data_IF_409984159102
#
_entry.id   IF_409984159102
#
_cell.length_a   1.000
_cell.length_b   1.000
_cell.length_c   1.000
_cell.angle_alpha   90.00
_cell.angle_beta   90.00
_cell.angle_gamma   90.00
#
_symmetry.space_group_name_H-M   'P 1'
#
loop_
_entity.id
_entity.type
_entity.pdbx_description
1 polymer ?
#
# COMPACT_ATOMS: atom_id res chain seq x y z
N UNK A 1 8.23 16.35 27.40
CA UNK A 1 7.49 17.36 28.31
C UNK A 1 7.60 18.36 27.93
N UNK A 2 8.75 19.17 26.86
CA UNK A 2 9.12 20.18 26.53
C UNK A 2 7.89 20.39 25.01
N UNK A 3 7.36 19.80 24.18
CA UNK A 3 6.36 20.14 23.25
C UNK A 3 5.28 20.15 23.90
N UNK A 4 4.69 19.56 25.10
CA UNK A 4 3.44 19.49 25.90
C UNK A 4 3.34 21.20 26.16
N UNK A 5 4.51 21.54 26.90
CA UNK A 5 4.59 22.86 27.49
C UNK A 5 4.19 23.73 26.12
N UNK A 6 5.27 23.73 25.25
CA UNK A 6 4.58 24.44 24.20
C UNK A 6 3.46 24.79 23.36
N UNK A 7 2.64 23.50 23.62
CA UNK A 7 1.38 23.82 22.80
C UNK A 7 0.64 23.75 24.05
N UNK A 8 0.51 23.52 25.41
CA UNK A 8 -0.51 24.20 26.30
C UNK A 8 0.11 26.07 26.37
N UNK A 9 0.91 26.31 26.14
CA UNK A 9 1.22 27.98 25.96
C UNK A 9 0.55 28.69 24.92
N UNK A 10 1.11 27.63 24.31
CA UNK A 10 0.09 28.34 22.95
C UNK A 10 -1.32 28.40 22.07
N UNK A 11 -1.82 27.01 22.79
CA UNK A 11 -3.40 27.28 22.58
C UNK A 11 -4.09 27.35 24.14
N UNK A 12 -3.71 27.48 25.41
CA UNK A 12 -4.32 28.42 26.15
C UNK A 12 -4.98 27.02 26.96
N UNK A 13 -4.12 26.18 26.53
CA UNK A 13 -5.79 24.92 27.13
C UNK A 13 -4.17 23.79 27.79
N UNK A 14 -4.69 22.88 29.09
CA UNK A 14 -4.42 22.16 29.58
C UNK A 14 -4.36 20.54 29.38
N UNK A 15 -3.17 19.86 28.87
CA UNK A 15 -2.99 18.46 28.25
C UNK A 15 -3.16 17.33 28.86
N UNK A 16 -3.84 16.56 29.65
CA UNK A 16 -3.86 15.39 30.72
C UNK A 16 -3.11 14.77 30.55
N UNK A 17 -2.20 14.07 31.13
CA UNK A 17 -0.99 13.14 31.50
C UNK A 17 -1.26 11.95 30.55
N UNK A 18 -2.45 11.50 30.35
CA UNK A 18 -2.52 10.60 29.52
C UNK A 18 -2.87 10.61 27.96
N UNK A 19 -2.72 12.23 27.41
CA UNK A 19 -3.14 12.35 26.27
C UNK A 19 -1.40 12.59 25.62
N UNK A 20 -0.26 12.96 26.61
CA UNK A 20 0.62 13.13 26.60
C UNK A 20 1.30 12.10 25.67
N UNK A 21 0.88 10.93 26.27
CA UNK A 21 1.33 9.68 25.99
C UNK A 21 1.46 9.43 24.29
N UNK A 22 -0.28 9.71 23.92
CA UNK A 22 -0.53 9.81 22.90
C UNK A 22 -0.14 10.84 21.93
N UNK A 23 0.29 12.12 22.11
CA UNK A 23 0.72 12.91 21.72
C UNK A 23 2.27 12.59 21.20
N UNK A 24 2.77 11.39 22.15
CA UNK A 24 4.50 10.74 22.05
C UNK A 24 4.27 10.04 20.88
N UNK A 25 3.35 8.83 21.30
CA UNK A 25 2.62 7.99 20.03
C UNK A 25 3.12 8.63 18.63
N UNK A 26 2.14 9.53 18.74
CA UNK A 26 2.04 10.24 17.39
C UNK A 26 3.13 10.73 16.63
N UNK A 27 3.62 11.69 17.85
CA UNK A 27 4.75 12.59 17.04
C UNK A 27 6.38 11.29 16.44
N UNK A 28 6.37 10.56 17.61
CA UNK A 28 7.44 9.25 17.05
C UNK A 28 7.29 8.53 15.62
N UNK A 29 5.59 8.23 15.48
CA UNK A 29 5.13 7.81 14.21
C UNK A 29 5.44 8.94 13.10
N UNK A 30 5.52 10.28 13.43
CA UNK A 30 5.22 11.12 12.31
C UNK A 30 6.74 11.61 12.43
N UNK A 31 7.88 11.26 13.17
CA UNK A 31 9.09 11.29 12.82
C UNK A 31 9.61 10.29 11.87
N UNK A 32 10.26 10.93 10.78
CA UNK A 32 10.41 10.07 9.28
C UNK A 32 11.89 9.88 10.22
N UNK A 33 12.24 8.66 10.51
CA UNK A 33 13.67 8.44 10.45
C UNK A 33 14.57 8.65 8.76
N UNK A 34 15.72 9.76 9.10
CA UNK A 34 16.21 9.93 7.88
C UNK A 34 17.33 9.06 7.72
N UNK A 35 17.56 7.95 8.52
CA UNK A 35 18.41 7.36 8.13
C UNK A 35 17.87 5.92 7.61
N UNK A 36 16.87 5.39 7.67
CA UNK A 36 16.42 3.82 7.40
C UNK A 36 15.04 4.70 5.90
N UNK A 37 15.56 4.03 4.86
CA UNK A 37 15.17 4.15 3.64
C UNK A 37 13.67 3.54 3.59
N UNK A 38 12.65 4.32 2.67
CA UNK A 38 11.69 3.35 3.10
C UNK A 38 11.58 1.93 1.58
N UNK A 39 10.82 0.95 1.76
CA UNK A 39 10.73 -0.02 0.52
C UNK A 39 10.13 0.61 -0.64
N UNK A 40 10.43 0.40 -1.23
CA UNK A 40 10.53 1.14 -2.89
C UNK A 40 8.72 -0.11 -3.09
N UNK A 41 8.05 0.95 -3.73
CA UNK A 41 6.63 0.04 -4.42
C UNK A 41 7.21 0.12 -6.21
N UNK A 42 6.82 -0.94 -7.08
CA UNK A 42 6.74 -1.21 -8.39
C UNK A 42 5.28 -1.74 -8.54
N UNK A 43 4.63 -1.17 -9.05
CA UNK A 43 3.28 -1.68 -9.72
C UNK A 43 3.61 -2.23 -11.59
N UNK A 44 3.75 -3.05 -11.50
CA UNK A 44 3.69 -4.09 -13.10
C UNK A 44 2.67 -4.19 -13.63
N UNK A 45 1.83 -3.90 -15.17
CA UNK A 45 0.64 -4.67 -14.93
C UNK A 45 0.02 -4.40 -16.73
N UNK A 46 -0.03 -5.34 -17.08
CA UNK A 46 -0.60 -5.54 -18.47
C UNK A 46 -1.57 -4.20 -18.72
N UNK A 47 -1.63 -3.64 -19.92
CA UNK A 47 -2.33 -2.92 -20.49
C UNK A 47 -1.40 -1.01 -20.37
N UNK A 48 -2.72 -0.53 -21.35
CA UNK A 48 -1.59 1.30 -21.66
C UNK A 48 -1.91 1.74 -20.40
N UNK A 49 -2.58 2.01 -18.60
CA UNK A 49 -2.87 2.50 -18.15
C UNK A 49 -3.32 1.97 -16.99
N UNK A 50 -3.00 0.64 -16.95
CA UNK A 50 -3.68 -0.26 -15.71
C UNK A 50 -2.82 -0.12 -14.67
N UNK A 51 -1.63 -0.22 -14.43
CA UNK A 51 -0.54 0.42 -12.97
C UNK A 51 -0.38 1.99 -12.92
N UNK A 52 -0.26 2.75 -13.87
CA UNK A 52 -0.36 4.03 -13.56
C UNK A 52 -1.90 4.85 -13.13
N UNK A 53 -2.92 3.97 -13.40
CA UNK A 53 -4.33 4.39 -12.57
C UNK A 53 -4.28 3.80 -11.56
N UNK A 54 -4.25 2.90 -11.14
CA UNK A 54 -3.55 2.52 -9.48
C UNK A 54 -2.56 3.17 -8.97
N UNK A 55 -1.56 3.35 -8.99
CA UNK A 55 -0.40 4.02 -8.54
C UNK A 55 -1.12 5.50 -8.71
N UNK A 56 -0.73 5.77 -9.62
CA UNK A 56 -2.07 7.52 -9.40
C UNK A 56 -2.62 7.48 -8.33
N UNK A 57 -3.98 7.01 -8.16
CA UNK A 57 -5.56 6.85 -7.05
C UNK A 57 -4.15 6.85 -5.72
N UNK A 58 -3.53 5.78 -5.60
CA UNK A 58 -2.65 5.55 -4.13
C UNK A 58 -2.13 6.88 -3.96
N UNK A 59 -1.17 7.19 -4.63
CA UNK A 59 -0.69 8.48 -4.78
C UNK A 59 -1.18 9.93 -4.17
N UNK A 60 -2.27 9.81 -4.53
CA UNK A 60 -3.02 11.18 -4.29
C UNK A 60 -3.98 10.71 -2.69
N UNK A 61 -4.04 9.77 -2.47
CA UNK A 61 -4.73 9.42 -1.57
C UNK A 61 -4.27 9.34 0.16
N UNK A 62 -2.90 8.82 -0.15
CA UNK A 62 -2.03 8.70 0.86
C UNK A 62 -1.09 9.44 0.84
N UNK A 63 -0.68 10.39 -0.17
CA UNK A 63 0.37 11.89 -0.74
C UNK A 63 1.82 11.14 -0.37
N UNK A 64 1.75 10.10 -0.83
CA UNK A 64 3.09 8.99 -1.17
C UNK A 64 3.72 9.42 -2.85
N UNK A 65 5.34 9.05 -2.61
CA UNK A 65 5.88 9.11 -4.07
C UNK A 65 6.68 7.98 -3.96
N UNK A 66 7.19 7.23 -3.17
CA UNK A 66 7.58 5.92 -2.97
C UNK A 66 7.30 4.64 -4.06
N UNK A 67 6.03 5.25 -5.10
CA UNK A 67 5.53 4.00 -5.68
C UNK A 67 5.96 4.81 -7.04
N UNK A 68 6.12 3.40 -7.98
CA UNK A 68 6.36 3.49 -10.13
C UNK A 68 5.32 2.48 -10.69
N UNK A 69 5.14 3.04 -11.62
CA UNK A 69 4.26 2.44 -12.30
C UNK A 69 5.19 1.88 -13.70
N UNK A 70 4.52 1.01 -14.45
CA UNK A 70 4.58 -0.02 -15.36
C UNK A 70 4.23 -0.53 -16.00
N UNK A 71 2.98 0.09 -16.59
CA UNK A 71 2.41 -0.18 -18.04
C UNK A 71 2.53 -1.18 -18.99
N UNK A 72 2.22 -1.97 -19.43
CA UNK A 72 2.76 -3.23 -20.33
C UNK A 72 1.57 -3.57 -21.53
N UNK A 73 1.84 -2.64 -22.44
CA UNK A 73 0.81 -3.00 -23.98
C UNK A 73 1.21 -4.73 -24.02
N UNK A 74 -0.04 -5.40 -24.23
CA UNK A 74 0.30 -6.31 -24.67
C UNK A 74 1.32 -7.04 -25.79
N UNK A 75 1.68 -6.11 -26.78
CA UNK A 75 2.72 -6.29 -27.73
C UNK A 75 3.37 -6.08 -27.36
N UNK A 76 4.05 -5.44 -26.46
CA UNK A 76 5.19 -5.49 -25.41
C UNK A 76 5.86 -6.52 -25.46
N UNK A 77 7.60 -6.75 -25.95
CA UNK A 77 8.28 -7.86 -25.76
C UNK A 77 8.77 -7.63 -24.26
N UNK A 78 8.41 -9.10 -23.54
CA UNK A 78 9.38 -9.64 -22.18
C UNK A 78 10.26 -8.92 -21.93
N UNK A 79 11.54 -8.57 -22.92
CA UNK A 79 12.91 -7.69 -22.59
C UNK A 79 12.79 -6.77 -22.12
N UNK A 80 11.61 -5.65 -22.81
CA UNK A 80 11.40 -4.59 -22.56
C UNK A 80 11.01 -4.45 -21.59
N UNK A 81 9.46 -5.18 -21.06
CA UNK A 81 9.39 -5.15 -20.02
C UNK A 81 10.09 -5.06 -18.56
N UNK A 82 11.09 -6.02 -19.37
CA UNK A 82 11.79 -6.23 -17.82
C UNK A 82 12.68 -4.94 -17.45
N UNK A 83 13.19 -4.93 -18.27
CA UNK A 83 14.23 -3.29 -18.73
C UNK A 83 13.46 -2.21 -18.08
N UNK A 84 12.13 -1.80 -18.55
CA UNK A 84 11.34 -1.16 -17.62
C UNK A 84 11.64 -1.30 -16.45
N UNK A 85 11.10 -2.57 -15.58
CA UNK A 85 10.99 -2.88 -14.43
C UNK A 85 11.95 -2.64 -13.81
N UNK A 86 13.03 -3.28 -14.45
CA UNK A 86 14.14 -2.64 -13.29
C UNK A 86 15.06 -1.20 -13.07
N UNK A 87 14.37 -0.54 -14.41
CA UNK A 87 14.75 1.04 -14.56
C UNK A 87 13.91 1.58 -13.25
N UNK A 88 12.64 1.05 -13.34
CA UNK A 88 11.58 1.71 -12.27
C UNK A 88 12.09 1.37 -10.58
N UNK A 89 12.40 -0.04 -10.19
CA UNK A 89 13.24 -0.47 -9.16
C UNK A 89 14.81 0.30 -8.63
N UNK A 90 14.95 0.60 -9.57
CA UNK A 90 16.21 1.56 -9.51
C UNK A 90 16.13 3.02 -9.07
N UNK A 91 14.88 3.12 -9.22
CA UNK A 91 14.29 4.73 -9.30
C UNK A 91 13.86 5.07 -8.01
N UNK A 92 12.75 3.54 -7.49
CA UNK A 92 12.46 3.71 -6.28
C UNK A 92 12.93 3.22 -4.70
N UNK A 93 14.13 2.74 -5.50
CA UNK A 93 14.78 1.54 -4.19
C UNK A 93 15.63 3.03 -3.31
N UNK A 94 15.06 3.02 -1.87
CA UNK A 94 15.97 3.93 -0.97
C UNK A 94 16.88 2.98 0.13
N UNK A 95 17.55 1.92 -0.22
CA UNK A 95 18.25 0.97 0.29
C UNK A 95 17.31 -0.02 1.46
N UNK A 96 16.26 -0.11 1.56
CA UNK A 96 15.54 -1.36 2.31
C UNK A 96 14.67 -2.41 1.08
N UNK A 97 15.02 -2.08 -0.27
CA UNK A 97 14.54 -3.09 -0.96
C UNK A 97 13.46 -2.74 -1.57
N UNK A 98 12.63 -3.39 -2.68
CA UNK A 98 11.24 -3.31 -3.55
C UNK A 98 10.36 -3.91 -3.15
N UNK A 99 9.36 -3.71 -3.37
CA UNK A 99 8.57 -4.60 -3.22
C UNK A 99 7.70 -4.19 -4.85
N UNK A 100 7.48 -5.40 -5.79
CA UNK A 100 7.19 -5.49 -7.28
C UNK A 100 5.97 -6.20 -6.98
N UNK A 101 4.81 -5.31 -7.48
CA UNK A 101 3.05 -5.53 -7.42
C UNK A 101 2.89 -5.85 -8.70
N UNK A 102 2.27 -7.44 -9.11
CA UNK A 102 2.32 -7.90 -10.35
C UNK A 102 0.93 -8.45 -10.43
N UNK A 103 0.21 -7.86 -12.11
CA UNK A 103 -1.32 -8.46 -12.49
C UNK A 103 -1.25 -9.98 -12.77
N UNK A 104 -0.01 -10.26 -12.83
CA UNK A 104 -0.38 -12.02 -13.79
C UNK A 104 1.21 -12.45 -13.59
N UNK A 105 1.22 -13.82 -12.40
CA UNK A 105 2.05 -14.74 -12.05
C UNK A 105 3.16 -15.20 -13.59
N UNK A 106 3.18 -14.73 -14.70
CA UNK A 106 4.00 -15.02 -15.49
C UNK A 106 5.32 -13.42 -15.02
N UNK A 107 5.00 -12.86 -14.70
CA UNK A 107 5.67 -11.52 -14.34
C UNK A 107 6.56 -11.65 -13.19
N UNK A 108 6.22 -12.50 -11.95
CA UNK A 108 6.90 -12.89 -10.80
C UNK A 108 8.31 -13.55 -11.26
N UNK A 109 8.17 -14.26 -12.23
CA UNK A 109 9.72 -14.82 -13.06
C UNK A 109 11.06 -14.05 -13.35
N UNK A 110 10.62 -12.27 -12.96
CA UNK A 110 11.16 -11.17 -13.62
C UNK A 110 12.29 -11.09 -11.82
N UNK A 111 11.25 -11.36 -10.91
CA UNK A 111 12.28 -10.92 -9.66
C UNK A 111 13.66 -11.85 -9.74
N UNK A 112 14.50 -12.69 -9.65
CA UNK A 112 15.40 -12.92 -9.59
C UNK A 112 16.00 -12.62 -11.00
N UNK A 113 15.51 -12.26 -11.93
CA UNK A 113 16.19 -11.66 -12.79
C UNK A 113 17.11 -9.78 -12.61
N UNK A 114 15.95 -9.57 -12.26
CA UNK A 114 16.12 -8.21 -11.49
C UNK A 114 16.91 -7.82 -10.17
N UNK A 115 16.85 -9.03 -9.11
CA UNK A 115 17.74 -9.13 -8.33
C UNK A 115 19.31 -9.12 -8.77
N UNK A 116 19.74 -10.21 -9.95
CA UNK A 116 20.85 -9.85 -10.46
C UNK A 116 21.17 -9.44 -10.92
N UNK A 117 20.56 -8.20 -12.04
CA UNK A 117 20.83 -7.28 -12.66
C UNK A 117 21.42 -6.18 -11.67
N UNK A 118 20.41 -6.13 -10.88
CA UNK A 118 20.25 -4.69 -9.96
C UNK A 118 21.14 -4.55 -8.30
N UNK A 119 21.12 -5.90 -7.96
CA UNK A 119 21.95 -6.43 -6.59
C UNK A 119 21.02 -6.02 -5.25
N UNK A 120 19.94 -5.14 -6.08
CA UNK A 120 18.36 -4.65 -4.90
C UNK A 120 17.89 -6.11 -4.54
N UNK A 121 17.45 -6.53 -3.25
CA UNK A 121 16.69 -7.09 -2.79
C UNK A 121 14.88 -6.68 -3.75
N UNK A 122 14.38 -7.99 -3.87
CA UNK A 122 12.96 -7.42 -4.69
C UNK A 122 11.98 -8.92 -4.39
N UNK A 123 10.89 -8.20 -3.73
CA UNK A 123 10.19 -9.27 -3.18
C UNK A 123 8.69 -8.95 -4.08
N UNK A 124 8.27 -10.06 -4.89
CA UNK A 124 7.21 -10.02 -5.38
C UNK A 124 5.55 -10.29 -5.19
N UNK A 125 4.63 -9.49 -5.35
CA UNK A 125 3.61 -10.14 -4.84
C UNK A 125 2.34 -10.29 -6.25
N UNK A 126 2.25 -11.28 -6.89
CA UNK A 126 1.19 -11.28 -8.01
C UNK A 126 -0.38 -11.01 -7.62
N UNK A 127 -1.18 -11.02 -8.70
CA UNK A 127 -2.62 -10.41 -8.49
C UNK A 127 -2.77 -9.18 -8.18
N UNK A 128 -2.44 -8.36 -8.17
CA UNK A 128 -2.21 -6.66 -7.71
C UNK A 128 -3.61 -6.32 -8.39
N UNK A 129 -3.94 -5.43 -6.88
CA UNK A 129 -5.44 -5.00 -7.41
C UNK A 129 -5.22 -3.41 -6.47
N UNK A 130 -5.93 -2.16 -7.22
CA UNK A 130 -6.02 -1.11 -6.23
C UNK A 130 -6.02 -1.27 -4.42
N UNK A 131 -6.53 -2.03 -3.95
CA UNK A 131 -6.74 -2.30 -2.32
C UNK A 131 -5.43 -2.60 -2.04
N UNK A 132 -4.43 -3.87 -2.47
CA UNK A 132 -3.46 -4.38 -2.24
C UNK A 132 -2.61 -3.08 -2.31
N UNK A 133 -2.23 -1.88 -3.69
CA UNK A 133 -1.30 -1.16 -4.23
C UNK A 133 -1.45 -0.20 -2.75
N UNK A 134 -2.76 0.16 -1.97
CA UNK A 134 -2.77 0.93 -1.21
C UNK A 134 -2.20 0.21 0.26
N UNK A 135 -2.78 -1.15 0.14
CA UNK A 135 -2.19 -1.53 2.16
C UNK A 135 -0.82 -1.29 1.74
N UNK A 136 -0.31 -2.38 0.33
CA UNK A 136 1.74 -1.91 0.49
C UNK A 136 1.83 -0.33 0.93
N UNK A 137 1.50 0.63 0.28
CA UNK A 137 1.96 1.88 0.47
C UNK A 137 1.48 2.57 1.63
N UNK A 138 0.46 1.96 2.71
CA UNK A 138 -0.11 2.32 3.35
C UNK A 138 0.97 1.67 4.74
N UNK A 139 1.21 0.30 4.38
CA UNK A 139 2.62 -0.18 5.61
C UNK A 139 3.86 -0.16 5.22
N UNK A 140 4.79 0.62 4.12
CA UNK A 140 5.64 1.36 4.06
C UNK A 140 5.93 2.49 4.74
N UNK A 141 4.76 2.82 4.90
CA UNK A 141 4.98 4.03 5.88
C UNK A 141 4.96 4.21 7.21
N UNK A 142 4.67 2.67 7.54
CA UNK A 142 5.10 2.71 9.20
C UNK A 142 6.73 2.50 9.62
N UNK A 143 7.03 2.89 10.69
CA UNK A 143 8.05 2.38 10.79
C UNK A 143 8.60 1.18 11.28
N UNK A 144 10.31 0.79 10.58
CA UNK A 144 10.71 -0.52 10.94
C UNK A 144 9.72 -1.40 10.01
N UNK A 145 9.05 -1.04 9.11
CA UNK A 145 8.73 -2.30 7.88
C UNK A 145 9.70 -2.94 7.70
N UNK A 146 9.97 -4.55 7.66
CA UNK A 146 10.81 -5.30 6.55
C UNK A 146 10.38 -5.63 5.53
N UNK A 147 10.89 -5.62 4.47
CA UNK A 147 10.51 -6.21 2.92
C UNK A 147 9.89 -7.49 2.98
N UNK A 148 10.45 -8.73 3.98
CA UNK A 148 9.90 -9.85 4.08
C UNK A 148 8.62 -9.55 4.86
N UNK A 149 8.28 -9.14 5.63
CA UNK A 149 7.24 -9.21 6.69
C UNK A 149 5.91 -8.34 6.01
N UNK A 150 6.34 -7.47 5.32
CA UNK A 150 5.28 -6.85 4.22
C UNK A 150 4.93 -7.73 2.99
N UNK A 151 5.70 -8.58 2.51
CA UNK A 151 5.46 -9.32 1.36
C UNK A 151 4.51 -10.30 1.63
N UNK A 152 4.94 -11.18 3.20
CA UNK A 152 4.50 -12.14 3.62
C UNK A 152 2.68 -11.96 3.79
N UNK A 153 2.58 -10.10 4.54
CA UNK A 153 1.47 -9.80 5.40
C UNK A 153 0.21 -9.90 3.86
N UNK A 154 1.23 -9.00 2.90
CA UNK A 154 0.31 -8.54 1.59
C UNK A 154 -0.41 -10.03 0.75
N UNK A 155 0.33 -11.11 1.17
CA UNK A 155 0.28 -12.25 -0.12
C UNK A 155 -1.10 -13.16 0.99
N UNK A 156 -1.14 -12.74 2.30
CA UNK A 156 -2.62 -13.25 3.02
C UNK A 156 -3.51 -12.08 2.78
N UNK A 157 -3.62 -10.95 2.21
CA UNK A 157 -4.54 -10.06 1.97
C UNK A 157 -5.20 -10.45 1.06
N UNK A 158 -6.91 -10.49 2.07
CA UNK A 158 -8.16 -10.94 0.81
C UNK A 158 -9.01 -9.58 0.90
N UNK A 159 -8.26 -8.00 1.18
CA UNK A 159 -8.96 -7.17 1.41
C UNK A 159 -9.74 -6.89 2.77
N UNK A 160 -10.33 -5.58 3.03
CA UNK A 160 -10.48 -5.31 4.32
C UNK A 160 -11.87 -5.71 4.27
N UNK A 161 -12.71 -5.99 3.98
CA UNK A 161 -14.12 -7.23 4.15
C UNK A 161 -13.65 -8.23 5.42
N UNK A 162 -12.53 -9.25 5.56
CA UNK A 162 -12.03 -9.92 6.69
C UNK A 162 -12.43 -9.74 7.74
N UNK A 163 -12.63 -8.55 8.30
CA UNK A 163 -12.75 -7.95 9.59
C UNK A 163 -13.85 -7.85 10.21
N UNK A 164 -14.59 -7.97 9.42
CA UNK A 164 -16.13 -8.28 9.53
C UNK A 164 -16.55 -9.63 9.57
N UNK A 165 -16.30 -10.56 8.81
CA UNK A 165 -16.80 -11.92 8.88
C UNK A 165 -17.39 -12.80 10.39
N UNK A 166 -16.20 -12.19 11.13
CA UNK A 166 -16.70 -13.07 12.37
C UNK A 166 -17.80 -13.32 13.15
N UNK A 167 -18.05 -11.77 13.33
CA UNK A 167 -19.56 -10.91 13.69
C UNK A 167 -20.76 -11.43 12.78
N UNK A 168 -20.48 -11.04 11.83
CA UNK A 168 -21.51 -11.47 10.88
C UNK A 168 -21.96 -13.15 10.53
N UNK A 169 -21.46 -13.77 10.62
CA UNK A 169 -21.37 -15.62 10.48
C UNK A 169 -22.97 -15.59 11.82
N UNK A 170 -23.13 -14.87 12.79
CA UNK A 170 -23.98 -15.31 13.46
C UNK A 170 -24.87 -14.09 13.11
N UNK A 171 -25.20 -13.22 12.10
CA UNK A 171 -26.29 -12.68 12.00
C UNK A 171 -26.99 -13.36 10.64
N UNK A 172 -26.24 -13.87 9.63
CA UNK A 172 -26.78 -14.22 8.60
C UNK A 172 -27.24 -15.75 8.62
N UNK A 173 -27.28 -16.79 9.80
CA UNK A 173 -27.94 -18.10 9.77
C UNK A 173 -29.54 -18.01 9.90
N UNK A 174 -29.78 -16.39 10.50
CA UNK A 174 -31.59 -16.65 10.50
C UNK A 174 -32.30 -15.16 9.44
N UNK A 175 -31.31 -15.58 8.50
CA UNK A 175 -31.69 -13.96 7.17
C UNK A 175 -32.45 -15.08 6.08
N UNK A 176 -34.17 -15.28 6.06
CA UNK A 176 -34.25 -16.15 4.55
C UNK A 176 -34.38 -15.52 3.58
N UNK A 177 -33.87 -14.11 3.65
CA UNK A 177 -34.27 -12.97 2.26
C UNK A 177 -32.58 -13.11 1.22
N UNK A 178 -32.83 -13.11 0.23
CA UNK A 178 -31.79 -12.54 -0.32
C UNK A 178 -31.78 -11.12 -0.58
N UNK A 179 -30.44 -10.62 -0.15
CA UNK A 179 -30.55 -9.07 -0.26
C UNK A 179 -29.36 -8.43 -0.96
N UNK A 180 -29.59 -7.71 -2.03
CA UNK A 180 -28.51 -7.31 -2.47
C UNK A 180 -27.72 -6.06 -2.17
N UNK A 181 -26.35 -5.92 -1.61
CA UNK A 181 -26.16 -4.67 -0.63
C UNK A 181 -24.90 -4.04 -2.01
N UNK A 182 -25.42 -2.51 -2.27
CA UNK A 182 -24.35 -1.43 -3.54
C UNK A 182 -23.80 -0.75 -2.62
N UNK A 183 -22.77 -0.72 -2.79
CA UNK A 183 -21.65 0.08 -2.04
C UNK A 183 -20.89 1.17 -2.87
N UNK A 184 -21.34 2.25 -2.79
CA UNK A 184 -20.48 3.54 -3.59
C UNK A 184 -19.80 4.13 -2.88
N UNK A 185 -18.15 3.88 -3.17
CA UNK A 185 -17.12 4.85 -2.91
C UNK A 185 -17.49 6.41 -2.73
N UNK A 186 -18.12 6.73 -3.40
CA UNK A 186 -17.97 8.05 -4.23
C UNK A 186 -19.54 8.86 -2.98
N UNK A 187 -20.15 8.10 -2.36
CA UNK A 187 -21.18 8.95 -1.69
C UNK A 187 -22.54 8.37 -1.61
N UNK A 188 -23.60 9.29 -1.57
CA UNK A 188 -24.83 8.69 -1.35
C UNK A 188 -25.91 8.46 -2.87
N UNK A 189 -25.42 9.09 -4.02
CA UNK A 189 -26.01 9.37 -5.24
C UNK A 189 -26.26 7.98 -5.74
N UNK A 190 -25.32 7.22 -5.64
CA UNK A 190 -25.63 5.87 -6.49
C UNK A 190 -26.18 4.85 -6.58
N UNK A 191 -26.02 4.61 -5.08
CA UNK A 191 -26.55 3.33 -4.37
C UNK A 191 -28.24 3.68 -4.11
N UNK A 192 -28.60 4.70 -3.58
CA UNK A 192 -30.23 4.79 -4.17
C UNK A 192 -31.61 4.57 -5.38
N UNK A 193 -30.43 4.49 -6.71
CA UNK A 193 -31.31 4.45 -7.72
C UNK A 193 -31.45 2.90 -8.36
N UNK A 194 -30.77 2.13 -7.39
CA UNK A 194 -30.73 0.37 -7.43
C UNK A 194 -32.07 -0.46 -6.38
#
# INVERSE_FOLDING_TARGET
KEIKNIIESSYQMEIPESESYYLAVLLISLRENPEAGRIGIVVAAHGNSTASSMVQVVSQLLNVDNLKAVDMPLDMPPKEALRKIVEAVGEVNEENGVLLLVDMGSLSTFSEEIVRQTGIDVRTVDMVTTPIVLEAARKTALIDTQLETLHESLKNFHGYADIRQSETKQIIENWKTRAIIAICASGEGTARRM
#
